data_IF_892960593458
#
_entry.id   IF_892960593458
#
_cell.length_a   1.000
_cell.length_b   1.000
_cell.length_c   1.000
_cell.angle_alpha   90.00
_cell.angle_beta   90.00
_cell.angle_gamma   90.00
#
_symmetry.space_group_name_H-M   'P 1'
#
loop_
_entity.id
_entity.type
_entity.pdbx_description
1 polymer ?
#
# COMPACT_ATOMS: atom_id res chain seq x y z
N UNK A 1 -42.58 34.74 34.29
CA UNK A 1 -42.19 34.47 32.85
C UNK A 1 -40.98 33.31 32.75
N UNK A 2 -41.13 32.49 32.36
CA UNK A 2 -39.99 31.65 32.75
C UNK A 2 -39.12 32.17 31.26
N UNK A 3 -37.28 32.77 31.02
CA UNK A 3 -37.15 33.09 29.85
C UNK A 3 -36.50 32.30 28.59
N UNK A 4 -37.06 33.02 27.83
CA UNK A 4 -37.06 31.94 26.70
C UNK A 4 -35.97 32.22 25.64
N UNK A 5 -35.47 31.43 25.55
CA UNK A 5 -34.04 31.13 25.03
C UNK A 5 -33.78 31.38 23.39
N UNK A 6 -33.03 32.16 22.93
CA UNK A 6 -33.38 32.31 21.64
C UNK A 6 -33.28 31.17 20.87
N UNK A 7 -33.33 30.94 19.98
CA UNK A 7 -34.23 30.07 18.94
C UNK A 7 -32.97 28.97 18.03
N UNK A 8 -31.90 29.91 18.00
CA UNK A 8 -30.52 29.42 17.42
C UNK A 8 -29.13 29.52 18.04
N UNK A 9 -28.54 28.34 18.15
CA UNK A 9 -27.03 28.49 19.31
C UNK A 9 -26.07 30.03 18.34
N UNK A 10 -26.58 30.07 17.24
CA UNK A 10 -26.11 31.36 16.54
C UNK A 10 -26.16 32.75 17.15
N UNK A 11 -27.31 33.12 17.45
CA UNK A 11 -27.68 34.11 18.02
C UNK A 11 -26.97 34.26 19.59
N UNK A 12 -27.02 33.41 20.70
CA UNK A 12 -26.37 33.04 21.53
C UNK A 12 -25.14 33.20 21.87
N UNK A 13 -23.82 32.80 20.55
CA UNK A 13 -22.85 32.92 20.47
C UNK A 13 -22.37 34.56 20.40
N UNK A 14 -23.17 35.08 19.58
CA UNK A 14 -23.24 36.51 18.93
C UNK A 14 -23.25 37.20 20.43
N UNK A 15 -24.53 36.86 21.50
CA UNK A 15 -24.46 37.75 22.78
C UNK A 15 -23.03 37.43 23.42
N UNK A 16 -22.41 36.44 23.72
CA UNK A 16 -20.97 35.91 24.36
C UNK A 16 -20.11 36.94 23.83
N UNK A 17 -20.35 37.83 22.94
CA UNK A 17 -18.48 38.96 22.33
C UNK A 17 -19.57 39.92 23.29
N UNK A 18 -20.32 40.06 23.82
CA UNK A 18 -20.47 41.63 25.07
C UNK A 18 -20.59 41.48 25.98
N UNK A 19 -19.54 42.84 27.18
CA UNK A 19 -19.57 42.70 28.61
C UNK A 19 -20.36 43.48 28.87
N UNK A 20 -21.07 42.67 29.74
CA UNK A 20 -22.10 43.23 30.65
C UNK A 20 -21.64 43.37 31.82
N UNK A 21 -21.38 44.82 32.31
CA UNK A 21 -20.89 45.49 33.33
C UNK A 21 -21.23 45.12 34.64
N UNK A 22 -22.48 44.19 34.60
CA UNK A 22 -22.31 43.45 36.35
C UNK A 22 -23.11 41.92 35.92
N UNK A 23 -22.24 41.01 35.96
CA UNK A 23 -23.11 40.07 35.85
C UNK A 23 -24.22 39.62 36.99
N UNK A 24 -25.64 39.64 36.53
CA UNK A 24 -26.41 38.69 37.75
C UNK A 24 -26.39 37.43 37.91
N UNK A 25 -26.67 37.37 39.23
CA UNK A 25 -26.96 35.43 39.56
C UNK A 25 -27.32 35.06 38.36
N UNK A 26 -28.32 35.42 37.99
CA UNK A 26 -29.17 34.60 36.90
C UNK A 26 -28.69 34.47 35.84
N UNK A 27 -27.78 35.25 35.44
CA UNK A 27 -26.68 35.00 33.96
C UNK A 27 -26.11 33.53 34.16
N UNK A 28 -25.52 33.79 35.43
CA UNK A 28 -24.64 32.71 35.65
C UNK A 28 -25.27 31.17 35.52
N UNK A 29 -26.52 31.57 36.28
CA UNK A 29 -27.50 30.30 36.61
C UNK A 29 -28.08 29.56 34.75
N UNK A 30 -28.45 30.55 34.06
CA UNK A 30 -28.85 30.53 32.60
C UNK A 30 -28.05 29.67 31.52
N UNK A 31 -26.14 30.09 32.16
CA UNK A 31 -25.22 29.82 31.44
C UNK A 31 -24.77 28.21 31.80
N UNK A 32 -24.90 27.90 33.70
CA UNK A 32 -24.75 26.61 33.40
C UNK A 32 -25.78 25.40 32.60
N UNK A 33 -27.34 26.01 32.72
CA UNK A 33 -28.17 25.44 31.97
C UNK A 33 -28.02 25.19 30.48
N UNK A 34 -27.20 25.97 30.02
CA UNK A 34 -26.80 26.30 28.89
C UNK A 34 -25.61 24.84 28.82
N UNK A 35 -24.97 24.94 29.37
CA UNK A 35 -23.36 24.21 29.60
C UNK A 35 -24.24 22.68 29.43
N UNK A 36 -24.90 22.67 30.43
CA UNK A 36 -25.48 20.52 30.76
C UNK A 36 -26.22 20.66 29.19
N UNK A 37 -26.98 21.51 28.88
CA UNK A 37 -27.35 21.31 27.58
C UNK A 37 -26.64 20.96 26.41
N UNK A 38 -25.46 21.65 26.42
CA UNK A 38 -24.23 21.61 24.78
C UNK A 38 -23.59 20.09 25.25
N UNK A 39 -22.94 19.99 27.05
CA UNK A 39 -22.57 18.42 27.01
C UNK A 39 -23.59 17.30 26.99
N UNK A 40 -25.33 17.52 27.32
CA UNK A 40 -26.02 16.20 26.65
C UNK A 40 -26.35 16.17 25.48
N UNK A 41 -25.87 17.36 24.13
CA UNK A 41 -25.83 17.19 22.97
C UNK A 41 -24.71 16.83 22.11
N UNK A 42 -23.47 17.45 22.74
CA UNK A 42 -22.27 16.59 22.16
C UNK A 42 -22.27 15.09 22.31
N UNK A 43 -22.57 14.74 24.08
CA UNK A 43 -22.22 13.14 24.31
C UNK A 43 -23.58 12.29 24.10
N UNK A 44 -25.08 12.68 24.21
CA UNK A 44 -25.78 12.39 23.79
C UNK A 44 -26.73 12.12 22.57
N UNK A 45 -26.05 12.52 21.22
CA UNK A 45 -26.70 12.54 20.09
C UNK A 45 -25.99 11.62 18.94
N UNK A 46 -26.58 10.79 18.37
CA UNK A 46 -26.05 10.25 17.11
C UNK A 46 -24.92 11.29 15.97
N UNK A 47 -25.77 12.27 16.33
CA UNK A 47 -25.08 13.60 15.22
C UNK A 47 -25.37 14.44 15.62
N UNK A 48 -24.44 15.20 16.60
CA UNK A 48 -23.84 16.35 17.06
C UNK A 48 -23.95 17.57 16.15
N UNK A 49 -24.59 18.77 16.33
CA UNK A 49 -24.57 19.65 15.32
C UNK A 49 -23.78 20.58 16.15
N UNK A 50 -23.64 20.24 17.37
CA UNK A 50 -22.28 21.30 18.47
C UNK A 50 -21.07 20.33 18.39
N UNK A 51 -19.91 21.56 18.80
CA UNK A 51 -18.53 20.65 18.61
C UNK A 51 -17.84 21.11 19.90
N UNK A 52 -17.16 20.35 20.15
CA UNK A 52 -16.25 20.92 21.46
C UNK A 52 -15.58 22.20 21.72
N UNK A 53 -15.70 22.62 20.55
CA UNK A 53 -15.32 24.41 20.25
C UNK A 53 -16.22 24.88 21.04
N UNK A 54 -17.62 24.74 20.76
CA UNK A 54 -18.59 25.48 21.59
C UNK A 54 -18.45 24.93 23.06
N UNK A 55 -18.51 24.14 23.31
CA UNK A 55 -18.27 23.70 24.92
C UNK A 55 -17.53 24.19 25.59
N UNK A 56 -15.91 24.62 25.04
CA UNK A 56 -15.00 25.20 24.90
C UNK A 56 -15.03 26.46 25.31
N UNK A 57 -15.66 27.49 24.27
CA UNK A 57 -16.15 28.82 24.39
C UNK A 57 -17.20 28.90 25.24
N UNK A 58 -17.90 28.50 25.87
CA UNK A 58 -19.10 27.96 27.06
C UNK A 58 -18.84 28.31 27.97
N UNK A 59 -17.55 27.38 28.77
CA UNK A 59 -17.11 27.26 29.71
C UNK A 59 -15.91 28.47 30.09
N UNK A 60 -15.32 29.22 28.79
CA UNK A 60 -14.40 30.25 29.18
C UNK A 60 -15.15 31.64 29.08
N UNK A 61 -16.79 31.62 28.94
CA UNK A 61 -17.64 32.20 29.34
C UNK A 61 -17.83 32.36 30.33
N UNK A 62 -18.48 31.10 31.03
CA UNK A 62 -18.91 30.71 32.19
C UNK A 62 -17.81 31.74 33.62
N UNK A 63 -16.22 31.66 33.04
CA UNK A 63 -15.41 31.38 33.69
C UNK A 63 -15.02 32.93 33.86
N UNK A 64 -15.30 33.79 32.94
CA UNK A 64 -15.27 35.36 33.08
C UNK A 64 -16.79 35.98 33.49
N UNK A 65 -17.60 35.27 33.93
CA UNK A 65 -18.89 35.61 34.72
C UNK A 65 -18.60 35.67 35.42
N UNK A 66 -18.19 34.11 36.04
CA UNK A 66 -17.59 33.80 37.71
C UNK A 66 -16.88 34.93 38.00
N UNK A 67 -15.76 35.00 37.68
CA UNK A 67 -14.55 35.97 37.87
C UNK A 67 -14.98 37.40 37.86
N UNK A 68 -15.78 37.86 37.05
CA UNK A 68 -16.66 39.23 37.19
C UNK A 68 -17.63 39.73 38.11
N UNK A 69 -18.28 38.30 38.88
CA UNK A 69 -19.07 38.09 39.57
C UNK A 69 -18.35 38.28 40.91
N UNK A 70 -17.08 37.63 41.42
CA UNK A 70 -16.25 37.75 42.60
C UNK A 70 -15.44 38.71 42.49
N UNK A 71 -15.13 39.11 41.41
CA UNK A 71 -14.43 40.42 41.61
C UNK A 71 -15.14 41.69 42.08
N UNK A 72 -16.69 41.98 42.27
CA UNK A 72 -17.42 42.74 43.17
C UNK A 72 -17.40 42.35 44.16
N UNK A 73 -17.33 41.32 45.07
CA UNK A 73 -17.29 40.63 46.11
C UNK A 73 -15.99 40.39 46.98
N UNK A 74 -15.00 40.62 46.23
CA UNK A 74 -13.65 39.99 46.86
C UNK A 74 -13.52 40.60 48.71
N UNK A 75 -13.82 42.14 48.37
CA UNK A 75 -14.41 42.03 49.84
C UNK A 75 -14.79 41.77 51.19
N UNK A 76 -15.27 41.15 50.63
CA UNK A 76 -16.48 40.20 51.59
C UNK A 76 -16.12 38.60 51.42
N UNK A 77 -15.41 38.22 50.97
CA UNK A 77 -15.13 36.54 51.16
C UNK A 77 -14.85 36.15 52.04
N UNK A 78 -15.39 34.45 53.15
CA UNK A 78 -14.94 34.24 53.60
C UNK A 78 -13.66 33.55 53.46
N UNK A 79 -12.79 33.08 54.74
CA UNK A 79 -11.91 32.21 55.16
C UNK A 79 -12.03 31.63 54.56
N UNK A 80 -13.16 30.42 54.65
CA UNK A 80 -12.80 29.33 53.69
C UNK A 80 -12.81 29.45 52.44
N UNK A 81 -13.54 30.29 51.57
CA UNK A 81 -13.80 30.43 50.18
C UNK A 81 -12.58 30.75 49.76
N UNK A 82 -11.55 31.26 49.94
CA UNK A 82 -10.28 32.08 49.52
C UNK A 82 -9.48 30.64 49.57
N UNK A 83 -9.60 29.86 50.63
CA UNK A 83 -8.73 29.06 51.04
C UNK A 83 -9.01 27.80 50.03
N UNK A 84 -10.45 27.79 49.70
CA UNK A 84 -10.87 26.79 48.47
C UNK A 84 -10.35 27.15 47.18
N UNK A 85 -10.38 28.58 46.63
CA UNK A 85 -9.77 29.52 45.54
C UNK A 85 -8.59 29.12 45.28
N UNK A 86 -7.63 29.06 46.76
CA UNK A 86 -6.50 29.24 46.38
C UNK A 86 -5.82 27.15 46.06
N UNK A 87 -6.41 26.41 46.39
CA UNK A 87 -6.50 25.00 46.25
C UNK A 87 -6.70 24.81 44.94
N UNK A 88 -7.68 25.57 44.37
CA UNK A 88 -8.25 25.24 43.12
C UNK A 88 -7.30 26.05 41.81
N UNK A 89 -6.84 27.28 42.09
CA UNK A 89 -5.38 28.11 41.63
C UNK A 89 -4.12 26.92 41.64
N UNK A 90 -4.00 26.07 43.02
CA UNK A 90 -2.70 25.53 42.71
C UNK A 90 -2.90 24.14 41.66
N UNK A 91 -4.31 23.62 41.74
CA UNK A 91 -4.82 21.96 41.00
C UNK A 91 -4.25 22.83 39.68
N UNK A 92 -5.25 23.87 39.52
CA UNK A 92 -5.10 24.26 37.73
C UNK A 92 -3.92 24.40 37.36
N UNK A 93 -2.93 24.70 37.97
CA UNK A 93 -1.42 24.92 37.77
C UNK A 93 -0.62 23.96 37.60
N UNK A 94 -1.18 23.21 39.02
CA UNK A 94 -0.69 21.09 38.25
C UNK A 94 -0.99 20.54 37.12
N UNK A 95 -2.04 20.92 36.57
CA UNK A 95 -2.80 20.05 35.40
C UNK A 95 -2.17 20.76 34.46
N UNK A 96 -2.26 22.17 34.35
CA UNK A 96 -1.26 23.16 32.92
C UNK A 96 -0.71 22.47 32.99
N UNK A 97 0.84 22.24 34.23
CA UNK A 97 2.50 21.79 34.07
C UNK A 97 1.81 20.27 33.51
N UNK A 98 0.55 19.74 33.63
CA UNK A 98 0.88 18.15 33.42
C UNK A 98 0.30 17.95 31.88
N UNK A 99 -0.24 19.06 31.52
CA UNK A 99 -0.92 19.43 30.22
C UNK A 99 0.45 19.59 28.79
N UNK A 100 0.94 20.73 29.64
CA UNK A 100 2.56 21.13 29.09
C UNK A 100 3.27 19.74 28.49
N UNK A 101 3.68 19.01 29.70
CA UNK A 101 4.62 17.97 30.02
C UNK A 101 3.80 17.02 28.90
N UNK A 102 2.59 16.89 28.90
CA UNK A 102 2.13 15.72 28.04
C UNK A 102 2.13 15.98 26.24
N UNK A 103 2.06 17.06 26.60
CA UNK A 103 2.12 17.57 24.25
C UNK A 103 4.01 17.99 24.47
N UNK A 104 4.90 17.91 24.97
CA UNK A 104 6.05 17.71 24.92
C UNK A 104 6.18 16.19 24.60
N UNK A 105 5.94 14.99 25.31
CA UNK A 105 6.15 13.94 25.26
C UNK A 105 5.59 13.51 23.43
N UNK A 106 4.54 14.04 23.47
CA UNK A 106 3.72 13.67 22.08
C UNK A 106 4.31 13.86 21.40
N UNK A 107 4.99 15.25 21.38
CA UNK A 107 6.16 15.81 20.22
C UNK A 107 6.99 14.91 19.69
N UNK A 108 7.67 14.78 20.93
CA UNK A 108 8.85 13.41 20.64
C UNK A 108 8.59 12.51 20.28
N UNK A 109 7.66 11.73 20.46
CA UNK A 109 6.81 10.73 19.69
C UNK A 109 6.49 10.75 18.24
N UNK A 110 5.96 11.69 18.44
CA UNK A 110 5.83 12.48 16.73
C UNK A 110 6.78 12.08 16.18
N UNK A 111 8.29 12.97 16.71
CA UNK A 111 9.20 13.20 15.57
C UNK A 111 9.26 11.63 15.70
N UNK A 112 10.32 11.06 16.49
CA UNK A 112 10.37 9.29 16.71
C UNK A 112 9.96 8.85 15.81
N UNK A 113 8.28 8.78 15.40
CA UNK A 113 7.59 8.31 14.61
C UNK A 113 7.71 8.59 13.35
N UNK A 114 8.08 9.33 13.16
CA UNK A 114 8.69 10.10 11.78
C UNK A 114 9.94 9.49 11.52
N UNK A 115 11.02 9.26 12.38
CA UNK A 115 12.27 9.03 11.75
C UNK A 115 11.90 7.34 11.46
N UNK A 116 11.45 6.45 11.95
CA UNK A 116 11.51 5.29 12.44
C UNK A 116 10.41 5.07 10.48
N UNK A 117 9.54 5.38 10.54
CA UNK A 117 8.97 5.98 9.03
C UNK A 117 10.14 6.16 8.21
N UNK A 118 10.78 7.26 8.05
CA UNK A 118 11.84 7.02 7.26
C UNK A 118 12.85 6.27 6.73
N UNK A 119 13.49 5.66 8.02
CA UNK A 119 14.46 4.33 8.24
C UNK A 119 13.51 3.18 7.88
N UNK A 120 12.39 3.14 7.99
CA UNK A 120 11.46 1.77 7.53
C UNK A 120 11.43 1.79 6.30
N UNK A 121 11.22 3.19 5.24
CA UNK A 121 11.25 3.02 4.04
C UNK A 121 12.51 3.06 3.18
N UNK A 122 13.43 3.59 3.85
CA UNK A 122 14.92 3.67 3.17
C UNK A 122 15.41 1.87 2.96
N UNK A 123 15.16 1.06 4.15
CA UNK A 123 15.45 -0.10 4.16
C UNK A 123 14.60 -1.00 3.36
N UNK A 124 12.97 -0.58 3.47
CA UNK A 124 12.19 -1.31 2.04
C UNK A 124 12.49 -1.09 0.83
N UNK A 125 13.15 0.45 0.30
CA UNK A 125 13.67 0.41 -1.01
C UNK A 125 15.09 -0.13 -1.06
N UNK A 126 15.75 -0.22 -0.01
CA UNK A 126 17.21 -1.20 -0.40
C UNK A 126 16.83 -2.62 -0.57
N UNK A 127 15.60 -3.32 -0.01
CA UNK A 127 15.61 -4.79 -0.09
C UNK A 127 14.42 -4.93 -1.54
N UNK A 128 13.52 -3.70 -2.25
CA UNK A 128 13.35 -3.86 -3.51
C UNK A 128 14.46 -3.98 -4.71
N UNK A 129 15.33 -3.01 -4.37
CA UNK A 129 16.65 -2.85 -5.08
C UNK A 129 17.39 -4.29 -5.50
N UNK A 130 17.65 -4.52 -4.11
CA UNK A 130 18.25 -6.25 -3.95
C UNK A 130 17.32 -7.19 -4.70
N UNK A 131 16.00 -7.17 -4.65
CA UNK A 131 15.64 -8.22 -5.04
C UNK A 131 15.69 -8.16 -6.63
N UNK A 132 15.12 -6.49 -7.35
CA UNK A 132 14.98 -6.75 -8.66
C UNK A 132 16.72 -7.10 -9.48
N UNK A 133 17.60 -6.61 -8.43
CA UNK A 133 19.35 -7.30 -9.30
C UNK A 133 19.08 -8.74 -8.87
N UNK A 134 18.63 -9.52 -8.04
CA UNK A 134 18.79 -10.62 -8.01
C UNK A 134 18.21 -11.35 -8.78
N UNK A 135 17.01 -10.96 -8.84
CA UNK A 135 15.94 -11.44 -10.15
C UNK A 135 16.48 -11.35 -11.75
N UNK A 136 17.02 -10.53 -11.97
CA UNK A 136 18.07 -9.76 -13.18
C UNK A 136 19.11 -11.13 -13.07
N UNK A 137 19.63 -11.63 -12.42
CA UNK A 137 20.96 -12.35 -11.65
C UNK A 137 20.29 -13.96 -12.63
N UNK A 138 18.81 -14.00 -11.37
CA UNK A 138 18.24 -15.55 -12.00
C UNK A 138 17.98 -15.72 -13.50
N UNK A 139 17.55 -14.94 -13.96
CA UNK A 139 17.33 -14.87 -15.37
C UNK A 139 18.67 -14.83 -16.80
N UNK A 140 19.45 -13.88 -16.26
CA UNK A 140 20.42 -14.53 -16.93
C UNK A 140 21.21 -15.59 -16.53
N UNK A 141 21.38 -16.33 -15.28
CA UNK A 141 21.54 -17.55 -15.43
C UNK A 141 20.64 -18.78 -16.08
N UNK A 142 19.16 -18.60 -15.84
CA UNK A 142 18.83 -19.11 -16.17
C UNK A 142 18.69 -19.29 -17.66
N UNK A 143 18.71 -18.48 -18.78
CA UNK A 143 19.17 -18.33 -20.34
C UNK A 143 20.55 -18.85 -19.98
N UNK A 144 21.28 -18.42 -19.77
CA UNK A 144 22.60 -19.68 -20.06
C UNK A 144 22.68 -20.95 -19.76
N UNK A 145 22.06 -21.64 -18.95
CA UNK A 145 21.61 -23.35 -18.53
C UNK A 145 20.66 -23.38 -19.40
N UNK A 146 19.58 -23.30 -19.87
CA UNK A 146 19.23 -23.49 -21.14
C UNK A 146 20.03 -23.42 -22.34
N UNK A 147 20.45 -22.24 -22.62
CA UNK A 147 21.74 -22.56 -23.87
C UNK A 147 22.69 -23.77 -23.55
N UNK A 148 23.17 -23.71 -22.47
CA UNK A 148 23.93 -24.53 -22.74
C UNK A 148 23.12 -26.42 -22.63
N UNK A 149 22.07 -26.50 -21.98
CA UNK A 149 21.60 -27.61 -22.60
C UNK A 149 20.98 -27.88 -23.78
N UNK A 150 20.29 -26.88 -24.38
CA UNK A 150 20.45 -27.14 -26.03
C UNK A 150 21.75 -27.30 -26.59
N UNK A 151 22.71 -26.54 -26.46
CA UNK A 151 24.32 -27.14 -27.21
C UNK A 151 24.33 -28.28 -26.68
N UNK A 152 24.28 -28.87 -25.56
CA UNK A 152 24.75 -30.16 -25.41
C UNK A 152 23.72 -31.13 -26.25
N UNK A 153 22.30 -31.41 -25.93
CA UNK A 153 21.92 -31.80 -26.73
C UNK A 153 21.76 -31.94 -28.45
N UNK A 154 21.98 -30.80 -29.05
CA UNK A 154 22.48 -30.68 -29.94
C UNK A 154 23.63 -31.59 -30.93
N UNK A 155 24.85 -31.54 -29.27
CA UNK A 155 25.94 -32.09 -29.93
C UNK A 155 25.95 -33.21 -29.83
N UNK A 156 24.89 -33.88 -29.21
CA UNK A 156 24.65 -35.46 -28.66
C UNK A 156 24.16 -35.86 -29.54
N UNK A 157 23.23 -35.12 -30.66
CA UNK A 157 22.25 -35.45 -31.54
C UNK A 157 23.10 -35.50 -33.09
N UNK A 158 24.31 -34.73 -33.28
CA UNK A 158 25.33 -34.39 -34.11
C UNK A 158 25.86 -36.06 -34.06
N UNK A 159 26.22 -36.47 -32.72
CA UNK A 159 26.96 -37.85 -32.76
C UNK A 159 25.74 -38.98 -32.88
N UNK A 160 24.66 -38.73 -33.10
CA UNK A 160 24.29 -39.82 -33.10
C UNK A 160 23.91 -40.51 -34.62
N UNK A 161 24.47 -39.64 -35.57
CA UNK A 161 24.27 -40.30 -37.05
C UNK A 161 22.47 -40.26 -37.56
N UNK A 162 21.68 -40.88 -37.96
CA UNK A 162 20.34 -41.17 -38.05
C UNK A 162 19.42 -41.36 -36.89
N UNK A 163 20.11 -41.81 -35.97
CA UNK A 163 19.26 -41.95 -34.09
C UNK A 163 18.71 -43.13 -34.33
N UNK A 164 19.07 -43.95 -34.98
CA UNK A 164 18.38 -45.39 -35.03
C UNK A 164 18.93 -46.21 -33.81
N UNK A 165 20.42 -46.41 -33.66
CA UNK A 165 21.48 -46.72 -32.88
C UNK A 165 21.27 -46.36 -31.46
N UNK A 166 21.15 -44.95 -31.62
CA UNK A 166 21.26 -43.66 -30.51
C UNK A 166 20.16 -42.77 -30.79
N UNK A 167 19.07 -42.57 -29.63
CA UNK A 167 18.06 -42.09 -30.08
C UNK A 167 18.30 -40.99 -29.76
N UNK A 168 18.62 -39.50 -30.80
CA UNK A 168 18.29 -38.14 -30.43
C UNK A 168 17.16 -37.53 -28.88
N UNK A 169 18.24 -36.51 -28.51
CA UNK A 169 17.73 -36.37 -27.58
C UNK A 169 16.14 -35.25 -28.10
N UNK A 170 15.81 -34.96 -27.44
CA UNK A 170 14.96 -33.53 -27.04
C UNK A 170 15.47 -32.46 -27.15
N UNK A 171 15.66 -31.57 -28.27
CA UNK A 171 15.96 -30.28 -27.69
C UNK A 171 14.75 -29.59 -27.48
N UNK A 172 15.19 -28.88 -26.24
CA UNK A 172 13.65 -27.61 -25.29
C UNK A 172 14.06 -25.77 -26.43
N UNK A 173 13.25 -25.50 -26.66
CA UNK A 173 13.31 -24.37 -27.09
C UNK A 173 14.46 -23.44 -26.55
N UNK A 174 14.77 -21.71 -27.29
CA UNK A 174 15.52 -21.30 -26.46
C UNK A 174 14.79 -20.70 -24.80
N UNK A 175 13.82 -20.66 -24.45
CA UNK A 175 13.06 -20.30 -23.40
C UNK A 175 12.64 -21.56 -22.69
N UNK A 176 13.42 -22.44 -22.78
CA UNK A 176 13.19 -23.76 -22.20
C UNK A 176 11.88 -24.32 -22.12
N UNK A 177 10.98 -24.40 -23.17
CA UNK A 177 9.73 -25.64 -23.56
C UNK A 177 10.20 -26.58 -24.47
N UNK A 178 9.50 -27.75 -24.10
CA UNK A 178 9.60 -28.96 -24.64
C UNK A 178 8.78 -28.76 -25.76
N UNK A 179 9.09 -29.56 -26.66
CA UNK A 179 8.02 -29.57 -27.97
C UNK A 179 6.91 -30.36 -27.93
N UNK A 180 7.03 -31.17 -26.99
CA UNK A 180 5.64 -31.89 -25.97
C UNK A 180 4.61 -31.05 -24.94
N UNK A 181 5.42 -30.12 -24.67
CA UNK A 181 4.69 -28.94 -23.30
C UNK A 181 3.59 -28.31 -24.71
N UNK A 182 2.39 -28.18 -24.01
CA UNK A 182 1.44 -27.31 -25.05
C UNK A 182 1.78 -25.71 -24.89
N UNK A 183 2.50 -25.14 -24.42
CA UNK A 183 3.24 -24.10 -24.20
C UNK A 183 4.04 -23.81 -25.47
N UNK A 184 4.55 -24.23 -25.94
CA UNK A 184 5.57 -24.56 -27.00
C UNK A 184 5.32 -24.43 -28.41
N UNK A 185 3.80 -24.43 -28.99
CA UNK A 185 3.50 -23.64 -29.85
C UNK A 185 1.83 -23.19 -29.65
N UNK A 186 1.34 -22.16 -29.72
CA UNK A 186 0.18 -21.58 -29.89
C UNK A 186 -1.02 -22.41 -30.42
N UNK A 187 -0.37 -23.29 -31.55
CA UNK A 187 -1.53 -24.29 -31.69
C UNK A 187 -1.91 -25.63 -30.87
N UNK A 188 -3.16 -25.92 -30.15
CA UNK A 188 -3.76 -26.90 -29.40
C UNK A 188 -2.93 -28.10 -29.96
N UNK A 189 -2.44 -28.10 -30.93
CA UNK A 189 -1.55 -29.72 -31.18
C UNK A 189 -0.22 -30.24 -30.81
N UNK A 190 -0.24 -30.99 -29.59
CA UNK A 190 1.08 -31.14 -28.94
C UNK A 190 1.76 -31.90 -30.53
N UNK A 191 3.17 -31.31 -30.59
CA UNK A 191 4.03 -31.62 -31.71
C UNK A 191 5.34 -32.81 -31.52
N UNK A 192 5.30 -33.84 -32.69
CA UNK A 192 5.65 -35.34 -32.19
C UNK A 192 7.30 -35.22 -31.80
N UNK A 193 7.40 -36.22 -30.64
CA UNK A 193 8.92 -36.05 -30.72
C UNK A 193 10.10 -36.81 -31.72
N UNK A 194 11.03 -36.13 -31.89
CA UNK A 194 11.99 -36.05 -33.21
C UNK A 194 13.12 -36.90 -32.59
N UNK A 195 13.08 -38.17 -32.37
CA UNK A 195 13.89 -39.50 -31.80
C UNK A 195 14.91 -39.79 -33.50
N UNK A 196 14.47 -39.97 -34.12
CA UNK A 196 15.39 -40.10 -35.67
C UNK A 196 14.87 -39.62 -36.48
N UNK A 197 15.63 -39.97 -37.22
CA UNK A 197 15.57 -39.61 -38.98
C UNK A 197 14.63 -39.32 -39.54
N UNK A 198 13.41 -40.41 -39.45
CA UNK A 198 12.42 -40.77 -39.76
C UNK A 198 11.07 -39.97 -39.42
N UNK A 199 11.56 -39.75 -38.23
CA UNK A 199 10.38 -38.87 -37.88
C UNK A 199 10.15 -37.56 -38.39
N UNK A 200 11.91 -36.59 -38.87
CA UNK A 200 11.73 -35.62 -39.19
C UNK A 200 11.16 -36.03 -40.69
N UNK A 201 11.60 -37.16 -41.76
CA UNK A 201 10.75 -37.65 -42.54
C UNK A 201 8.93 -37.53 -43.26
N UNK A 202 8.88 -37.38 -41.61
CA UNK A 202 7.24 -37.87 -41.30
C UNK A 202 6.56 -36.76 -40.93
N UNK A 203 7.21 -35.63 -40.57
CA UNK A 203 6.51 -34.48 -40.19
C UNK A 203 6.03 -33.87 -41.46
N UNK A 204 4.31 -33.10 -40.99
CA UNK A 204 3.25 -32.43 -41.63
C UNK A 204 4.06 -31.21 -41.97
N UNK A 205 3.88 -30.46 -43.04
CA UNK A 205 3.89 -28.78 -43.34
C UNK A 205 3.49 -27.57 -42.12
N UNK A 206 2.45 -28.18 -41.66
CA UNK A 206 2.15 -27.32 -39.80
C UNK A 206 3.12 -28.05 -38.96
N UNK A 207 3.40 -28.98 -39.13
CA UNK A 207 4.27 -29.45 -37.11
C UNK A 207 5.65 -29.00 -37.68
N UNK A 208 6.15 -28.82 -39.04
CA UNK A 208 7.19 -28.38 -39.59
C UNK A 208 6.92 -27.08 -39.01
N UNK A 209 6.08 -26.16 -39.37
CA UNK A 209 6.03 -24.24 -38.87
C UNK A 209 5.87 -24.53 -37.60
N UNK A 210 5.46 -25.04 -36.45
CA UNK A 210 4.94 -25.53 -35.42
C UNK A 210 6.58 -25.45 -34.50
N UNK A 211 7.66 -26.17 -35.29
CA UNK A 211 9.28 -26.64 -34.91
C UNK A 211 10.12 -25.48 -34.77
N UNK A 212 9.68 -24.74 -36.33
CA UNK A 212 10.35 -23.22 -36.74
C UNK A 212 10.11 -22.41 -36.12
N UNK A 213 8.89 -22.39 -35.70
CA UNK A 213 7.84 -21.23 -34.99
C UNK A 213 8.53 -21.44 -32.68
N UNK A 214 8.54 -22.47 -32.77
CA UNK A 214 8.39 -22.73 -31.28
C UNK A 214 10.15 -22.94 -30.87
N UNK A 215 10.78 -22.59 -31.72
CA UNK A 215 12.50 -22.63 -31.54
C UNK A 215 12.69 -21.65 -31.66
N UNK A 216 12.02 -20.39 -32.58
CA UNK A 216 12.36 -19.28 -33.12
C UNK A 216 12.79 -19.42 -34.01
N UNK A 217 13.23 -19.97 -35.37
CA UNK A 217 14.31 -20.33 -35.66
C UNK A 217 14.16 -19.20 -36.95
N UNK A 218 14.96 -18.18 -37.00
CA UNK A 218 14.78 -16.94 -38.15
C UNK A 218 15.27 -17.18 -39.67
N UNK A 219 14.23 -16.79 -39.69
CA UNK A 219 14.33 -17.32 -41.52
C UNK A 219 13.62 -15.90 -42.69
N UNK A 220 14.28 -15.55 -43.60
CA UNK A 220 13.29 -14.41 -44.00
C UNK A 220 12.05 -14.95 -44.68
N UNK A 221 11.32 -14.58 -44.64
CA UNK A 221 9.89 -14.57 -44.47
C UNK A 221 9.66 -14.72 -46.50
N UNK A 222 8.19 -15.36 -46.01
CA UNK A 222 8.06 -15.55 -47.56
C UNK A 222 8.36 -16.54 -48.39
N UNK A 223 7.63 -17.88 -48.38
CA UNK A 223 7.37 -19.52 -49.05
C UNK A 223 8.88 -20.32 -49.57
N UNK A 224 9.02 -20.63 -47.94
CA UNK A 224 10.12 -21.44 -48.02
C UNK A 224 9.18 -23.30 -48.18
N UNK A 225 10.18 -23.98 -48.97
CA UNK A 225 9.86 -25.27 -49.07
C UNK A 225 10.13 -26.20 -48.27
N UNK A 226 9.11 -27.16 -47.90
CA UNK A 226 8.51 -28.37 -47.22
C UNK A 226 10.53 -28.83 -46.74
N UNK A 227 11.19 -28.90 -47.30
CA UNK A 227 12.86 -29.28 -47.64
C UNK A 227 13.87 -28.32 -46.77
N UNK A 228 13.44 -27.10 -47.35
CA UNK A 228 14.19 -26.54 -46.49
C UNK A 228 13.71 -25.73 -45.22
N UNK A 229 12.87 -25.99 -44.84
CA UNK A 229 12.08 -25.90 -43.87
C UNK A 229 12.96 -27.03 -42.59
N UNK A 230 12.86 -28.51 -43.23
CA UNK A 230 13.56 -29.57 -42.67
C UNK A 230 14.86 -29.31 -42.67
N UNK A 231 15.80 -29.33 -43.29
CA UNK A 231 17.08 -28.66 -43.47
C UNK A 231 17.02 -27.61 -42.07
N UNK A 232 16.54 -26.35 -41.88
CA UNK A 232 16.43 -25.43 -41.15
C UNK A 232 16.21 -26.32 -39.67
N UNK A 233 15.62 -26.92 -39.81
CA UNK A 233 14.84 -27.84 -38.52
C UNK A 233 16.38 -28.68 -38.33
N UNK A 234 16.78 -29.68 -38.71
CA UNK A 234 17.53 -30.97 -38.79
C UNK A 234 18.87 -29.99 -38.21
N UNK A 235 19.27 -29.13 -39.03
CA UNK A 235 20.52 -27.92 -38.56
C UNK A 235 20.21 -27.66 -36.73
N UNK A 236 19.60 -27.29 -36.79
CA UNK A 236 18.93 -26.22 -35.28
C UNK A 236 18.85 -27.99 -34.25
N UNK A 237 18.65 -28.88 -34.71
CA UNK A 237 18.43 -30.02 -33.82
C UNK A 237 20.15 -30.73 -33.65
N UNK A 238 20.60 -30.66 -34.57
CA UNK A 238 21.89 -31.46 -34.78
C UNK A 238 21.95 -32.44 -35.62
N UNK A 239 20.83 -32.72 -36.29
CA UNK A 239 20.83 -33.96 -37.33
C UNK A 239 21.51 -34.18 -38.56
N UNK A 240 22.44 -34.57 -38.85
CA UNK A 240 23.56 -34.34 -39.59
C UNK A 240 23.31 -35.42 -41.07
N UNK A 241 22.37 -36.18 -41.37
CA UNK A 241 22.00 -37.09 -42.38
C UNK A 241 21.81 -35.98 -43.76
N UNK A 242 22.59 -36.45 -44.81
CA UNK A 242 22.25 -35.39 -46.18
C UNK A 242 20.91 -36.03 -46.73
N UNK A 243 20.21 -35.39 -47.38
CA UNK A 243 18.56 -35.60 -48.11
C UNK A 243 19.05 -36.91 -49.32
#
# INVERSE_FOLDING_TARGET
MPPVLPPTATEFLTRLGMPDPKPLLKNITNLNTYIDQVITHLYSSQKPTLTDDNLGRAIVHHHRLLTAHAADQMEQMPLWVRMMELRLQDSTAQMKMSITTLQTEIKDVKASLVQVKKDLLGKVHGVSTNITRVNQKLQAQSKSIIYIAVLMACTYNFSCGDGHDCPYVVVSSPMGHSPAEGDFWTGRNLLPPLECVDDFRALKDAQLDGYIHGYNITFPRWRILHQEKLTLLRYYIGCQVPI
#
